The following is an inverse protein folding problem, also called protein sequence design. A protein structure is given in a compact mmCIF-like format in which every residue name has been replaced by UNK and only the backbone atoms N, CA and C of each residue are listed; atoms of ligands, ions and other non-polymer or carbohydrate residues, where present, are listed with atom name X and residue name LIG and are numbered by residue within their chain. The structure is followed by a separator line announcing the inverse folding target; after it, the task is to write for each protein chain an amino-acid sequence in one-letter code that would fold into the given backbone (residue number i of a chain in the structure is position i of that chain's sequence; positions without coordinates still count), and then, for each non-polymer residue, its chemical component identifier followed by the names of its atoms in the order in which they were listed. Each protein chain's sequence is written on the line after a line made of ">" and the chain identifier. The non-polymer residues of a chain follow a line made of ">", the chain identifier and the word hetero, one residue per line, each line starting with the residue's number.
data_IF_470590859215
#
_entry.id   IF_470590859215
#
_cell.length_a   1.000
_cell.length_b   1.000
_cell.length_c   1.000
_cell.angle_alpha   90.00
_cell.angle_beta   90.00
_cell.angle_gamma   90.00
#
_symmetry.space_group_name_H-M   'P 1'
#
loop_
_entity.id
_entity.type
_entity.pdbx_description
1 polymer ?
#
# COMPACT_ATOMS: atom_id res chain seq x y z
N UNK A 1 -8.40 -12.02 55.79
CA UNK A 1 -7.18 -12.83 55.03
C UNK A 1 -8.02 -12.98 53.92
N UNK A 2 -7.29 -12.23 52.82
CA UNK A 2 -7.43 -10.98 52.52
C UNK A 2 -8.08 -10.31 51.14
N UNK A 3 -8.20 -8.59 51.13
CA UNK A 3 -7.50 -7.37 51.20
C UNK A 3 -6.53 -7.97 49.91
N UNK A 4 -7.41 -7.88 48.74
CA UNK A 4 -6.43 -7.66 47.07
C UNK A 4 -6.35 -5.97 46.71
N UNK A 5 -5.91 -5.45 47.07
CA UNK A 5 -5.62 -4.30 46.38
C UNK A 5 -5.80 -4.17 44.76
N UNK A 6 -6.91 -3.41 44.56
CA UNK A 6 -6.85 -2.39 43.81
C UNK A 6 -5.56 -1.11 43.89
N UNK A 7 -4.10 -1.74 43.52
CA UNK A 7 -3.01 -1.04 44.22
C UNK A 7 -3.63 -0.08 42.51
N UNK A 8 -4.20 1.46 42.66
CA UNK A 8 -4.00 2.14 41.67
C UNK A 8 -2.46 2.71 41.69
N UNK A 9 -2.09 2.33 40.35
CA UNK A 9 -0.38 2.51 40.12
C UNK A 9 -0.84 4.01 39.69
N UNK A 10 -0.90 5.02 40.11
CA UNK A 10 -0.50 6.40 40.46
C UNK A 10 0.97 6.40 40.02
N UNK A 11 1.47 5.80 39.53
CA UNK A 11 2.77 6.04 38.85
C UNK A 11 2.91 7.40 37.72
N UNK A 12 4.29 8.12 37.71
CA UNK A 12 3.88 9.25 37.13
C UNK A 12 4.19 8.48 35.82
N UNK A 13 3.28 8.54 34.64
CA UNK A 13 3.13 7.53 33.31
C UNK A 13 4.01 8.23 32.59
N UNK A 14 5.32 8.14 32.61
CA UNK A 14 6.61 8.21 31.69
C UNK A 14 5.78 7.61 30.12
N UNK A 15 4.52 8.12 29.44
CA UNK A 15 4.66 7.36 28.53
C UNK A 15 5.79 6.87 27.10
N UNK A 16 5.92 6.22 26.95
CA UNK A 16 7.44 5.93 26.35
C UNK A 16 6.90 6.23 25.11
N UNK A 17 7.78 6.91 24.72
CA UNK A 17 8.15 7.96 23.41
C UNK A 17 8.95 7.30 22.37
N UNK A 18 9.10 6.98 21.12
CA UNK A 18 9.59 6.58 20.23
C UNK A 18 9.73 7.87 18.97
N UNK A 19 10.84 7.96 18.45
CA UNK A 19 11.17 9.10 17.69
C UNK A 19 11.59 8.66 16.00
N UNK A 20 10.55 8.42 15.25
CA UNK A 20 10.74 7.96 13.73
C UNK A 20 10.32 9.25 12.75
N UNK A 21 10.91 9.03 11.89
CA UNK A 21 11.38 9.44 10.51
C UNK A 21 9.97 9.46 9.75
N UNK A 22 9.42 9.62 9.12
CA UNK A 22 8.19 9.87 8.26
C UNK A 22 7.82 10.27 7.04
N UNK A 23 7.77 9.16 5.90
CA UNK A 23 8.03 9.58 4.80
C UNK A 23 6.96 9.28 3.86
N UNK A 24 6.24 10.87 3.73
CA UNK A 24 4.98 11.14 2.45
C UNK A 24 5.83 10.94 1.00
N UNK A 25 4.76 10.55 0.59
CA UNK A 25 4.88 10.47 -1.21
C UNK A 25 3.98 11.61 -1.51
N UNK A 26 4.57 12.73 -1.42
CA UNK A 26 3.87 13.85 -2.57
C UNK A 26 3.25 13.44 -4.00
N UNK A 27 1.89 13.77 -4.58
CA UNK A 27 1.49 13.41 -5.59
C UNK A 27 1.93 14.72 -6.17
N UNK A 28 2.42 15.26 -6.93
CA UNK A 28 2.92 16.27 -7.24
C UNK A 28 1.37 16.97 -8.23
N UNK A 29 0.16 18.17 -8.21
CA UNK A 29 -0.83 18.76 -8.76
C UNK A 29 -0.64 18.39 -10.13
N UNK A 30 0.17 18.19 -10.72
CA UNK A 30 0.54 18.01 -12.33
C UNK A 30 0.61 17.08 -13.02
N UNK A 31 0.05 15.44 -11.75
CA UNK A 31 0.27 14.39 -12.08
C UNK A 31 1.30 13.78 -12.59
N UNK A 32 2.64 14.60 -12.28
CA UNK A 32 4.05 14.21 -12.10
C UNK A 32 4.27 14.25 -10.46
N UNK A 33 4.61 12.60 -10.52
CA UNK A 33 5.00 12.56 -9.55
C UNK A 33 6.68 13.33 -9.11
N UNK A 34 6.49 14.44 -9.01
CA UNK A 34 7.81 14.96 -8.52
C UNK A 34 8.76 14.33 -7.94
N UNK A 35 8.97 13.11 -7.76
CA UNK A 35 10.21 12.03 -6.66
C UNK A 35 10.61 12.62 -5.58
N UNK A 36 10.31 13.38 -5.09
CA UNK A 36 10.51 14.28 -3.49
C UNK A 36 10.20 14.13 -2.74
N UNK A 37 9.38 12.40 -1.88
CA UNK A 37 8.89 12.45 -0.91
C UNK A 37 8.69 13.25 0.32
N UNK A 38 8.61 13.81 0.81
CA UNK A 38 9.00 14.70 2.27
C UNK A 38 9.17 13.71 3.53
N UNK A 39 10.33 14.00 4.41
CA UNK A 39 10.35 13.40 5.05
C UNK A 39 10.53 14.06 6.64
N UNK A 40 9.58 13.70 7.49
CA UNK A 40 9.25 14.76 8.48
C UNK A 40 9.56 13.84 9.84
N UNK A 41 10.66 14.31 10.83
CA UNK A 41 11.02 13.61 12.26
C UNK A 41 9.79 14.29 12.79
N UNK A 42 8.82 12.36 13.99
CA UNK A 42 8.23 12.88 14.56
C UNK A 42 8.24 12.05 15.65
N UNK A 43 8.26 12.58 17.45
CA UNK A 43 7.76 12.13 18.39
C UNK A 43 6.89 11.16 19.03
N UNK A 44 6.33 9.79 18.63
CA UNK A 44 5.03 9.19 18.67
C UNK A 44 4.87 8.50 20.05
N UNK A 45 4.00 8.05 21.07
CA UNK A 45 3.29 7.27 21.89
C UNK A 45 3.86 6.06 21.70
N UNK A 46 4.42 5.24 22.11
CA UNK A 46 4.53 3.71 21.95
C UNK A 46 3.72 2.77 22.08
N UNK A 47 2.37 3.13 23.05
CA UNK A 47 1.98 1.96 23.70
C UNK A 47 0.82 2.51 23.24
N UNK A 48 0.88 3.83 22.25
CA UNK A 48 -1.03 3.84 21.88
C UNK A 48 -1.31 3.34 20.16
N UNK A 49 -2.52 2.69 20.55
CA UNK A 49 -2.67 2.41 18.81
C UNK A 49 -2.93 3.12 18.04
N UNK A 50 -2.04 2.75 16.59
CA UNK A 50 -1.85 3.30 15.35
C UNK A 50 -3.46 4.19 15.17
N UNK A 51 -4.62 3.31 15.42
CA UNK A 51 -5.55 3.97 15.04
C UNK A 51 -5.65 5.46 15.57
N UNK A 52 -4.95 5.64 16.83
CA UNK A 52 -5.59 6.95 17.09
C UNK A 52 -4.05 7.86 17.59
N UNK A 53 -2.97 7.57 17.12
CA UNK A 53 -1.86 8.41 16.69
C UNK A 53 -1.89 8.83 14.92
N UNK A 54 -2.39 8.06 14.21
CA UNK A 54 -2.48 8.02 12.46
C UNK A 54 -2.79 9.96 12.10
N UNK A 55 -4.18 10.03 12.73
CA UNK A 55 -4.54 11.10 12.28
C UNK A 55 -4.02 12.48 13.06
N UNK A 56 -3.36 12.67 14.04
CA UNK A 56 -2.41 13.37 14.62
C UNK A 56 -0.71 13.50 13.75
N UNK A 57 -0.45 12.04 13.24
CA UNK A 57 0.82 12.21 12.34
C UNK A 57 0.30 12.53 10.93
N UNK A 58 -0.65 12.45 10.06
CA UNK A 58 -1.17 12.87 8.91
C UNK A 58 -1.56 14.92 8.84
N UNK A 59 -2.08 15.23 10.02
CA UNK A 59 -1.99 16.48 10.23
C UNK A 59 -0.79 17.07 10.13
N UNK A 60 0.87 16.75 10.78
CA UNK A 60 1.89 16.65 10.92
C UNK A 60 2.66 16.62 9.89
N UNK A 61 2.47 15.89 8.81
CA UNK A 61 2.82 16.04 7.43
C UNK A 61 2.81 16.52 6.17
N UNK A 62 1.29 16.51 6.44
CA UNK A 62 -0.01 17.19 5.46
C UNK A 62 -0.60 18.07 6.16
N UNK A 63 0.43 19.52 6.06
CA UNK A 63 -0.22 20.69 6.90
C UNK A 63 -1.41 21.44 5.92
N UNK A 64 -1.29 21.14 4.57
CA UNK A 64 -2.21 22.15 3.25
C UNK A 64 -2.93 21.48 2.66
N UNK A 65 -3.25 19.80 2.95
CA UNK A 65 -4.11 19.44 2.25
C UNK A 65 -5.57 19.45 2.84
N UNK A 66 -6.54 20.50 2.38
CA UNK A 66 -7.92 20.24 2.46
C UNK A 66 -9.02 19.00 1.47
N UNK A 67 -7.77 18.35 1.03
CA UNK A 67 -8.47 17.65 0.23
C UNK A 67 -7.96 16.26 0.59
N UNK A 68 -7.92 15.92 1.65
CA UNK A 68 -7.88 14.39 2.47
C UNK A 68 -9.71 14.18 1.84
N UNK A 69 -9.77 13.91 0.68
CA UNK A 69 -11.10 13.24 0.01
C UNK A 69 -11.33 11.85 0.72
N UNK A 70 -12.17 11.55 1.32
CA UNK A 70 -12.78 10.42 2.06
C UNK A 70 -11.91 9.23 0.95
N UNK A 71 -11.77 8.71 1.58
CA UNK A 71 -11.95 7.14 1.75
C UNK A 71 -10.80 6.27 1.69
N UNK A 72 -9.67 6.54 1.47
CA UNK A 72 -8.41 5.56 2.03
C UNK A 72 -7.38 5.54 3.68
N UNK A 73 -7.89 4.64 3.95
CA UNK A 73 -7.59 4.68 5.44
C UNK A 73 -6.30 3.94 5.54
N UNK A 74 -5.37 5.28 5.82
CA UNK A 74 -4.04 5.18 5.86
C UNK A 74 -3.06 4.27 7.38
N UNK A 75 -2.00 3.54 7.25
CA UNK A 75 -1.41 3.05 8.01
C UNK A 75 0.07 3.35 8.44
N UNK A 76 0.63 3.33 9.02
CA UNK A 76 2.23 3.27 8.76
C UNK A 76 2.99 2.10 8.09
N UNK A 77 3.85 2.12 7.56
CA UNK A 77 4.48 0.92 7.26
C UNK A 77 5.85 0.47 7.24
N UNK A 78 6.78 -0.26 7.91
CA UNK A 78 7.91 0.02 6.75
C UNK A 78 9.00 0.14 5.77
N UNK A 79 9.56 0.28 5.33
CA UNK A 79 10.19 0.95 4.06
C UNK A 79 9.98 -0.53 3.11
N UNK A 80 9.21 -0.74 2.33
CA UNK A 80 8.98 -1.75 1.34
C UNK A 80 8.30 -3.01 1.85
N UNK A 81 7.89 -2.99 3.28
CA UNK A 81 7.13 -3.86 3.85
C UNK A 81 5.73 -3.96 3.96
N UNK A 82 4.72 -4.38 4.57
CA UNK A 82 3.37 -4.06 4.92
C UNK A 82 2.73 -3.19 5.34
N UNK A 83 1.96 -2.29 5.87
CA UNK A 83 1.18 -1.94 6.25
C UNK A 83 1.08 -2.79 7.81
N UNK A 84 1.70 -1.64 9.18
CA UNK A 84 1.05 -2.31 10.42
C UNK A 84 -0.70 -2.18 10.60
N UNK A 85 -1.13 -3.22 11.05
CA UNK A 85 -2.65 -2.91 12.16
C UNK A 85 -2.86 -1.74 12.93
N UNK A 86 -3.86 -1.24 12.22
CA UNK A 86 -4.09 0.35 13.37
C UNK A 86 -4.50 -0.23 14.82
N UNK A 87 -4.67 -1.87 15.25
CA UNK A 87 -4.77 -2.10 16.60
C UNK A 87 -3.49 -2.32 17.12
N UNK A 88 -2.41 -2.32 16.32
CA UNK A 88 -1.28 -2.29 17.39
C UNK A 88 -0.67 -1.25 17.43
N UNK A 89 0.10 -1.42 18.06
CA UNK A 89 1.12 -0.33 18.77
C UNK A 89 2.32 -0.22 18.61
N UNK A 90 3.17 0.70 17.88
CA UNK A 90 4.87 0.87 18.15
C UNK A 90 5.44 -0.33 18.85
N UNK A 91 5.56 -0.34 20.34
CA UNK A 91 6.22 -1.81 20.68
C UNK A 91 5.81 -2.59 20.50
N UNK A 92 4.64 -2.92 19.97
CA UNK A 92 4.16 -4.51 19.34
C UNK A 92 4.83 -4.69 18.28
N UNK A 93 4.68 -3.89 17.31
CA UNK A 93 5.46 -4.14 16.05
C UNK A 93 6.81 -4.11 16.01
N UNK A 94 7.67 -4.01 17.38
CA UNK A 94 8.55 -3.50 17.21
C UNK A 94 9.66 -2.25 16.66
N UNK A 95 9.18 -1.22 16.36
CA UNK A 95 9.03 0.05 15.86
C UNK A 95 10.37 0.74 17.11
N UNK A 96 11.49 0.97 16.44
CA UNK A 96 12.35 1.38 17.38
C UNK A 96 12.91 3.05 17.25
N UNK A 97 13.43 3.78 17.93
CA UNK A 97 14.59 4.83 17.75
C UNK A 97 15.18 5.14 16.39
N UNK A 98 14.83 6.46 15.70
CA UNK A 98 15.33 6.22 14.06
C UNK A 98 14.80 5.52 13.13
N UNK A 99 13.52 5.02 13.71
CA UNK A 99 13.08 4.09 12.34
C UNK A 99 12.34 4.83 11.17
N UNK A 100 12.28 4.69 10.27
CA UNK A 100 11.70 5.19 8.62
C UNK A 100 10.45 3.86 8.57
N UNK A 101 9.62 5.32 8.61
CA UNK A 101 8.43 4.94 8.53
C UNK A 101 7.54 5.46 6.87
N UNK A 102 6.55 4.70 6.10
CA UNK A 102 6.29 5.30 5.32
C UNK A 102 5.19 5.31 5.60
N UNK A 103 3.88 6.66 5.40
CA UNK A 103 2.59 6.75 5.48
C UNK A 103 1.70 5.91 3.88
N UNK A 104 1.54 4.52 4.04
CA UNK A 104 0.81 3.52 3.18
C UNK A 104 -0.78 3.31 3.39
N UNK A 105 -1.69 3.75 2.36
CA UNK A 105 -3.33 2.95 2.45
C UNK A 105 -3.18 1.39 2.61
N UNK A 106 -3.48 1.23 3.48
CA UNK A 106 -4.30 0.16 3.95
C UNK A 106 -4.94 -1.10 2.97
N UNK A 107 -4.06 -1.79 2.07
CA UNK A 107 -4.71 -2.62 1.22
C UNK A 107 -5.94 -2.74 1.89
N UNK A 108 -6.78 -3.07 0.49
CA UNK A 108 -8.19 -3.15 0.55
C UNK A 108 -8.44 -4.64 0.51
N UNK A 109 -8.90 -5.84 1.72
CA UNK A 109 -9.14 -6.49 1.28
C UNK A 109 -9.10 -7.21 -0.03
N UNK A 110 -8.72 -9.08 -0.38
CA UNK A 110 -8.78 -9.06 -1.86
C UNK A 110 -10.68 -8.83 -2.02
N UNK A 111 -10.67 -8.21 -3.47
CA UNK A 111 -11.81 -8.08 -3.77
C UNK A 111 -12.54 -9.17 -3.87
N UNK A 112 -14.31 -9.45 -3.46
CA UNK A 112 -14.80 -10.57 -3.73
C UNK A 112 -15.08 -11.27 -4.65
N UNK A 113 -14.58 -12.39 -4.84
CA UNK A 113 -14.31 -13.14 -6.50
C UNK A 113 -15.71 -13.00 -6.75
N UNK A 114 -15.54 -12.50 -8.38
CA UNK A 114 -17.10 -12.90 -8.77
C UNK A 114 -17.34 -14.30 -9.45
N UNK A 115 -18.80 -14.85 -8.81
CA UNK A 115 -18.93 -16.04 -9.25
C UNK A 115 -20.10 -16.05 -10.09
N UNK A 116 -19.23 -16.91 -11.09
CA UNK A 116 -19.80 -16.36 -12.49
C UNK A 116 -20.68 -17.89 -12.61
N UNK A 117 -21.86 -17.86 -13.02
CA UNK A 117 -22.88 -19.46 -13.06
C UNK A 117 -22.81 -19.86 -13.99
N UNK A 118 -22.20 -19.17 -15.11
CA UNK A 118 -21.70 -20.29 -16.30
C UNK A 118 -19.92 -20.27 -16.55
N UNK A 119 -19.68 -21.70 -17.34
CA UNK A 119 -18.57 -21.80 -17.55
C UNK A 119 -18.31 -21.32 -18.70
N UNK A 120 -19.21 -21.44 -19.49
CA UNK A 120 -18.72 -20.59 -21.40
C UNK A 120 -18.72 -19.05 -20.90
N UNK A 121 -18.75 -18.38 -19.69
CA UNK A 121 -18.92 -17.02 -19.48
C UNK A 121 -17.59 -17.17 -18.86
N UNK A 122 -17.31 -17.47 -17.74
CA UNK A 122 -15.95 -17.53 -17.06
C UNK A 122 -14.61 -17.75 -17.95
N UNK A 123 -14.82 -18.76 -18.97
CA UNK A 123 -13.88 -19.17 -19.95
C UNK A 123 -13.93 -18.23 -20.39
N UNK A 124 -14.36 -17.12 -21.10
CA UNK A 124 -14.34 -15.89 -21.95
C UNK A 124 -13.91 -14.47 -21.44
N UNK A 125 -14.44 -14.84 -19.88
CA UNK A 125 -13.93 -14.02 -18.41
C UNK A 125 -12.22 -14.29 -18.39
N UNK A 126 -12.04 -14.98 -18.10
CA UNK A 126 -10.60 -15.59 -17.59
C UNK A 126 -9.78 -16.28 -19.03
N UNK A 127 -10.02 -15.61 -20.42
CA UNK A 127 -9.09 -16.28 -21.11
C UNK A 127 -8.28 -15.34 -21.35
N UNK A 128 -6.81 -16.32 -21.06
CA UNK A 128 -5.47 -16.06 -21.71
C UNK A 128 -5.60 -15.95 -22.99
N UNK A 129 -6.36 -16.32 -23.65
CA UNK A 129 -6.56 -15.21 -25.14
C UNK A 129 -6.36 -14.18 -25.88
N UNK A 130 -7.14 -13.53 -24.60
CA UNK A 130 -7.30 -11.94 -24.68
C UNK A 130 -5.90 -10.98 -24.52
N UNK A 131 -4.77 -11.65 -23.76
CA UNK A 131 -3.52 -11.34 -24.12
C UNK A 131 -2.83 -11.45 -25.26
N UNK A 132 -3.21 -11.75 -26.38
CA UNK A 132 -2.89 -12.01 -27.97
C UNK A 132 -3.66 -11.13 -29.08
N UNK A 133 -3.87 -10.24 -28.68
CA UNK A 133 -4.59 -9.48 -29.82
C UNK A 133 -3.73 -9.58 -31.21
N UNK A 134 -4.56 -10.54 -31.99
CA UNK A 134 -4.19 -10.49 -33.61
C UNK A 134 -3.75 -9.26 -34.13
N UNK A 135 -2.02 -9.14 -33.97
CA UNK A 135 -1.43 -7.96 -34.75
C UNK A 135 -1.12 -7.69 -35.71
N UNK A 136 0.03 -6.31 -35.86
CA UNK A 136 0.28 -6.57 -37.61
C UNK A 136 1.66 -7.25 -37.56
N UNK A 137 2.23 -7.64 -36.03
CA UNK A 137 3.65 -8.51 -36.41
C UNK A 137 3.00 -9.79 -36.37
N UNK A 138 2.08 -9.94 -36.21
CA UNK A 138 1.30 -11.52 -36.87
C UNK A 138 1.17 -11.66 -38.17
N UNK A 139 0.34 -10.62 -38.91
CA UNK A 139 0.28 -10.46 -40.12
C UNK A 139 2.07 -10.44 -40.70
N UNK A 140 2.35 -9.78 -40.31
CA UNK A 140 3.83 -9.60 -41.16
C UNK A 140 4.44 -10.43 -40.96
N UNK A 141 4.49 -11.81 -39.99
CA UNK A 141 5.46 -12.86 -39.72
C UNK A 141 4.45 -13.92 -40.67
N UNK A 142 3.31 -13.98 -41.21
CA UNK A 142 2.48 -14.91 -41.70
C UNK A 142 2.97 -14.28 -42.98
N UNK A 143 2.90 -13.24 -43.57
CA UNK A 143 3.29 -12.85 -44.90
C UNK A 143 5.01 -13.09 -45.41
N UNK A 144 5.69 -13.05 -44.36
CA UNK A 144 7.15 -13.18 -44.18
C UNK A 144 7.19 -15.18 -44.55
N UNK A 145 6.52 -15.89 -43.96
CA UNK A 145 6.54 -16.76 -44.27
C UNK A 145 6.31 -17.53 -45.37
N UNK A 146 4.89 -16.83 -45.87
CA UNK A 146 4.71 -16.61 -46.96
C UNK A 146 5.02 -16.56 -47.86
N UNK A 147 5.90 -15.80 -48.22
CA UNK A 147 7.18 -15.16 -49.22
C UNK A 147 7.88 -15.91 -49.41
N UNK A 148 8.60 -16.05 -48.31
CA UNK A 148 9.87 -17.42 -48.22
C UNK A 148 9.37 -19.04 -48.73
N UNK A 149 8.34 -19.40 -48.40
CA UNK A 149 7.31 -20.58 -49.23
C UNK A 149 7.28 -20.25 -50.81
N UNK A 150 7.03 -19.35 -51.41
CA UNK A 150 6.98 -18.77 -52.82
C UNK A 150 8.06 -18.85 -53.22
N UNK A 151 9.43 -18.23 -53.05
CA UNK A 151 10.55 -18.15 -53.37
C UNK A 151 11.13 -19.39 -53.24
N UNK A 152 11.08 -20.65 -52.33
CA UNK A 152 11.51 -21.51 -52.43
C UNK A 152 10.62 -22.41 -53.59
N UNK A 153 9.36 -22.75 -53.81
CA UNK A 153 9.43 -23.07 -54.82
C UNK A 153 9.14 -23.10 -56.38
N UNK A 154 9.35 -21.55 -56.06
CA UNK A 154 9.84 -20.80 -57.48
C UNK A 154 11.29 -21.21 -58.48
N UNK A 155 12.14 -21.60 -57.36
CA UNK A 155 13.66 -21.76 -57.77
C UNK A 155 13.54 -22.89 -57.70
#
# INVERSE_FOLDING_TARGET
>A
MPESALSTHTGNAVMPIVRVAVLTATVGDDGAADGAGRLTEIALPAELPLREVIPAVQRIVAPSDETVGAAELLSLAPIGGAPFSLDATLNTVGVVDGDLLALQAVPAGPPAPRIVEDIADAAMIFSAARERPWGTADIQRGATVGAVGVILVAT
#
